data_IF_027169268522
#
_entry.id   IF_027169268522
#
_cell.length_a   1.000
_cell.length_b   1.000
_cell.length_c   1.000
_cell.angle_alpha   90.00
_cell.angle_beta   90.00
_cell.angle_gamma   90.00
#
_symmetry.space_group_name_H-M   'P 1'
#
loop_
_entity.id
_entity.type
_entity.pdbx_description
1 polymer ?
#
# COMPACT_ATOMS: atom_id res chain seq x y z
N UNK A 1 -1.70 -33.92 29.01
CA UNK A 1 -1.45 -33.11 27.95
C UNK A 1 -1.87 -33.43 26.88
N UNK A 2 -3.14 -32.66 25.96
CA UNK A 2 -4.02 -33.29 24.65
C UNK A 2 -4.31 -31.67 24.29
N UNK A 3 -3.21 -31.73 23.07
CA UNK A 3 -3.00 -30.72 21.76
C UNK A 3 -4.92 -30.44 21.21
N UNK A 4 -5.24 -29.11 22.00
CA UNK A 4 -6.73 -28.84 20.87
C UNK A 4 -6.60 -28.16 19.46
N UNK A 5 -6.02 -28.52 18.61
CA UNK A 5 -6.17 -27.95 17.34
C UNK A 5 -7.84 -27.52 17.12
N UNK A 6 -7.74 -26.15 17.17
CA UNK A 6 -8.61 -25.10 16.79
C UNK A 6 -9.13 -25.60 15.38
N UNK A 7 -10.23 -26.48 15.43
CA UNK A 7 -10.73 -27.15 13.98
C UNK A 7 -11.68 -26.03 13.57
N UNK A 8 -10.88 -25.05 12.71
CA UNK A 8 -12.02 -24.14 12.31
C UNK A 8 -12.83 -24.85 10.88
N UNK A 9 -14.70 -24.56 11.50
CA UNK A 9 -15.47 -24.97 10.93
C UNK A 9 -15.47 -24.39 9.32
N UNK A 10 -15.04 -24.99 8.30
CA UNK A 10 -14.61 -24.27 7.03
C UNK A 10 -16.24 -24.25 6.02
N UNK A 11 -16.99 -24.83 6.55
CA UNK A 11 -19.03 -24.11 6.51
C UNK A 11 -19.18 -22.92 6.77
N UNK A 12 -18.70 -22.60 7.96
CA UNK A 12 -19.38 -21.53 8.41
C UNK A 12 -18.38 -20.42 8.05
N UNK A 13 -16.89 -20.23 7.57
CA UNK A 13 -16.14 -19.76 6.65
C UNK A 13 -16.78 -19.18 5.61
N UNK A 14 -17.24 -20.51 4.86
CA UNK A 14 -17.89 -20.22 3.88
C UNK A 14 -19.01 -19.04 3.45
N UNK A 15 -19.76 -19.50 4.98
CA UNK A 15 -21.04 -18.69 4.24
C UNK A 15 -20.78 -17.74 5.48
N UNK A 16 -19.90 -16.64 5.92
CA UNK A 16 -19.84 -15.46 6.53
C UNK A 16 -20.23 -15.55 7.92
N UNK A 17 -20.20 -17.03 8.53
CA UNK A 17 -21.14 -16.72 10.10
C UNK A 17 -19.93 -17.00 10.80
N UNK A 18 -18.92 -15.99 10.86
CA UNK A 18 -17.76 -15.98 11.88
C UNK A 18 -18.13 -14.56 12.21
N UNK A 19 -18.54 -14.68 13.90
CA UNK A 19 -18.54 -13.72 14.87
C UNK A 19 -17.04 -13.65 15.55
N UNK A 20 -16.80 -12.32 14.79
CA UNK A 20 -14.78 -12.26 15.98
C UNK A 20 -16.10 -11.82 17.39
N UNK A 21 -14.95 -12.20 18.31
CA UNK A 21 -15.39 -11.88 19.73
C UNK A 21 -15.23 -10.55 19.87
N UNK A 22 -16.66 -10.26 20.67
CA UNK A 22 -16.63 -8.32 20.15
C UNK A 22 -15.71 -7.63 21.35
N UNK A 23 -14.98 -7.33 20.03
CA UNK A 23 -13.88 -5.79 20.01
C UNK A 23 -14.63 -4.72 20.83
N UNK A 24 -13.90 -4.41 22.02
CA UNK A 24 -14.57 -3.09 23.02
C UNK A 24 -15.06 -2.34 22.43
N UNK A 25 -16.53 -1.78 22.29
CA UNK A 25 -16.69 -0.68 21.79
C UNK A 25 -16.74 0.56 22.38
N UNK A 26 -15.28 0.82 21.98
CA UNK A 26 -14.83 2.64 22.94
C UNK A 26 -13.78 2.70 21.85
N UNK A 27 -12.81 2.04 21.14
CA UNK A 27 -11.41 2.54 20.24
C UNK A 27 -12.24 3.52 18.72
N UNK A 28 -12.08 4.73 18.98
CA UNK A 28 -12.18 5.60 17.93
C UNK A 28 -11.69 4.57 16.34
N UNK A 29 -12.01 4.64 15.56
CA UNK A 29 -11.10 3.81 14.44
C UNK A 29 -10.04 4.81 13.87
N UNK A 30 -8.66 4.18 14.63
CA UNK A 30 -7.59 4.42 14.25
C UNK A 30 -7.41 4.56 12.71
N UNK A 31 -7.42 5.66 12.14
CA UNK A 31 -6.67 5.73 11.15
C UNK A 31 -5.28 5.35 10.98
N UNK A 32 -4.71 5.05 9.47
CA UNK A 32 -3.46 4.85 9.29
C UNK A 32 -3.35 5.57 8.46
N UNK A 33 -1.37 6.34 8.00
CA UNK A 33 -0.95 6.75 6.66
C UNK A 33 -0.06 6.27 6.30
N UNK A 34 -0.07 5.29 4.57
CA UNK A 34 0.92 4.86 4.61
C UNK A 34 1.76 5.34 3.43
N UNK A 35 3.05 5.55 4.11
CA UNK A 35 4.34 6.57 3.31
C UNK A 35 5.35 5.25 2.89
N UNK A 36 5.25 5.26 1.47
CA UNK A 36 5.69 3.86 0.50
C UNK A 36 6.51 4.53 -0.19
N UNK A 37 7.65 3.80 -0.76
CA UNK A 37 8.54 4.28 -1.75
C UNK A 37 8.96 2.79 -2.64
N UNK A 38 8.87 3.28 -4.09
CA UNK A 38 9.01 1.89 -5.02
C UNK A 38 10.16 2.60 -5.62
N UNK A 39 10.96 1.64 -6.27
CA UNK A 39 11.55 1.21 -7.98
C UNK A 39 11.08 1.08 -8.91
N UNK A 40 10.60 2.01 -9.80
CA UNK A 40 10.35 1.41 -10.88
C UNK A 40 10.91 1.27 -11.96
N UNK A 41 11.28 0.02 -12.83
CA UNK A 41 12.51 0.14 -13.56
C UNK A 41 11.66 0.07 -15.29
N UNK A 42 12.39 0.70 -15.95
CA UNK A 42 11.62 0.51 -17.37
C UNK A 42 12.38 1.29 -18.60
N UNK A 43 11.95 0.87 -19.75
CA UNK A 43 13.23 1.77 -21.21
C UNK A 43 13.68 2.90 -20.76
N UNK A 44 14.79 2.83 -20.57
CA UNK A 44 15.76 4.40 -20.85
C UNK A 44 15.13 5.47 -21.45
N UNK A 45 14.64 4.86 -22.83
CA UNK A 45 14.08 5.98 -23.92
C UNK A 45 12.79 6.20 -22.91
N UNK A 46 11.81 5.75 -22.54
CA UNK A 46 10.45 6.06 -22.42
C UNK A 46 10.51 6.39 -20.31
N UNK A 47 11.38 6.22 -20.01
CA UNK A 47 11.48 6.87 -18.48
C UNK A 47 11.04 8.27 -18.54
N UNK A 48 11.20 8.99 -18.95
CA UNK A 48 11.00 10.31 -19.21
C UNK A 48 9.25 10.67 -18.93
N UNK A 49 9.10 9.66 -19.71
CA UNK A 49 7.55 10.05 -20.19
C UNK A 49 6.84 9.18 -18.98
N UNK A 50 7.48 7.85 -19.13
CA UNK A 50 6.47 7.25 -17.74
C UNK A 50 6.67 7.70 -16.40
N UNK A 51 7.92 8.96 -15.97
CA UNK A 51 7.73 9.39 -14.87
C UNK A 51 7.04 10.55 -14.82
N UNK A 52 6.98 10.90 -16.15
CA UNK A 52 5.36 12.20 -16.40
C UNK A 52 4.16 11.81 -15.81
N UNK A 53 4.02 10.54 -16.08
CA UNK A 53 2.59 9.79 -16.36
C UNK A 53 2.77 9.16 -14.82
N UNK A 54 3.59 8.96 -14.43
CA UNK A 54 3.31 8.88 -12.52
C UNK A 54 3.57 9.79 -11.90
N UNK A 55 4.31 10.79 -12.49
CA UNK A 55 3.66 11.67 -11.39
C UNK A 55 2.44 13.13 -11.58
N UNK A 56 1.73 12.56 -12.38
CA UNK A 56 0.56 12.50 -12.56
C UNK A 56 -0.47 12.09 -12.12
N UNK A 57 -0.15 10.54 -11.03
CA UNK A 57 -1.06 10.25 -10.34
C UNK A 57 -1.35 10.76 -8.90
N UNK A 58 -2.47 10.64 -8.38
CA UNK A 58 -3.06 11.15 -7.00
C UNK A 58 -1.74 10.20 -5.87
N UNK A 59 -1.60 11.21 -4.82
CA UNK A 59 -0.43 10.94 -3.75
C UNK A 59 0.79 10.59 -4.05
N UNK A 60 1.37 10.66 -5.70
CA UNK A 60 2.87 10.00 -5.70
C UNK A 60 3.43 11.35 -5.78
N UNK A 61 4.46 11.00 -5.74
CA UNK A 61 6.23 11.63 -6.12
C UNK A 61 6.97 10.88 -6.76
N UNK A 62 7.51 11.94 -8.00
CA UNK A 62 8.87 10.77 -8.78
C UNK A 62 9.73 11.79 -7.82
N UNK A 63 11.18 10.98 -7.22
CA UNK A 63 12.22 11.36 -6.45
C UNK A 63 13.31 11.59 -7.17
N UNK A 64 13.57 10.59 -8.70
CA UNK A 64 14.54 10.80 -9.30
C UNK A 64 14.56 9.80 -10.74
N UNK A 65 14.97 10.52 -11.29
CA UNK A 65 15.07 9.23 -12.81
C UNK A 65 16.54 9.12 -13.22
N UNK A 66 17.00 7.79 -12.74
CA UNK A 66 18.21 7.19 -13.06
C UNK A 66 18.44 6.46 -14.14
N UNK A 67 18.84 6.44 -15.27
CA UNK A 67 19.04 5.59 -16.29
C UNK A 67 17.76 4.61 -16.80
N UNK A 68 17.39 3.71 -16.09
CA UNK A 68 16.27 2.47 -16.43
C UNK A 68 15.82 2.98 -14.96
N UNK A 69 15.96 3.51 -14.12
CA UNK A 69 15.24 3.58 -12.38
C UNK A 69 14.73 4.64 -12.33
N UNK A 70 13.22 4.66 -12.02
CA UNK A 70 12.47 6.00 -11.26
C UNK A 70 12.42 5.58 -10.00
N UNK A 71 12.58 6.59 -9.10
CA UNK A 71 12.16 6.44 -7.48
C UNK A 71 11.04 6.93 -7.59
N UNK A 72 9.90 6.40 -6.84
CA UNK A 72 8.75 7.03 -6.69
C UNK A 72 8.10 6.87 -5.09
N UNK A 73 8.04 7.82 -4.70
CA UNK A 73 7.16 8.29 -3.38
C UNK A 73 5.90 7.63 -3.66
N UNK A 74 4.96 7.30 -2.62
CA UNK A 74 3.45 6.78 -2.40
C UNK A 74 2.97 7.14 -1.02
N UNK A 75 1.85 8.08 -1.04
CA UNK A 75 1.40 8.18 -0.01
C UNK A 75 -0.55 7.47 0.62
N UNK A 76 -0.97 7.16 1.21
CA UNK A 76 -2.51 6.35 0.93
C UNK A 76 -3.07 5.87 2.57
N UNK A 77 -3.87 6.02 2.61
CA UNK A 77 -4.84 5.55 3.63
C UNK A 77 -4.82 4.14 3.98
N UNK A 78 -4.36 3.03 3.55
CA UNK A 78 -4.30 1.42 3.35
C UNK A 78 -2.97 1.24 2.40
N UNK A 79 -2.48 -0.26 3.05
CA UNK A 79 -1.54 -0.74 1.98
C UNK A 79 -2.38 -1.25 0.47
N UNK A 80 -3.69 -1.60 0.59
CA UNK A 80 -4.37 -1.89 -0.74
C UNK A 80 -4.53 -0.70 -1.62
N UNK A 81 -4.43 0.52 -1.31
CA UNK A 81 -4.35 1.96 -2.35
C UNK A 81 -2.44 1.90 -2.41
N UNK A 82 -1.84 1.92 -1.82
CA UNK A 82 -0.52 1.60 -2.30
C UNK A 82 -0.34 0.56 -3.39
N UNK A 83 -0.73 -0.78 -2.76
CA UNK A 83 -0.93 -1.78 -3.67
C UNK A 83 -1.14 -1.44 -5.32
N UNK A 84 -2.70 -0.95 -5.22
CA UNK A 84 -3.32 -0.75 -6.72
C UNK A 84 -2.27 0.18 -7.29
N UNK A 85 -1.90 1.92 -7.13
CA UNK A 85 -0.95 2.40 -7.37
C UNK A 85 0.28 1.75 -8.20
N UNK A 86 1.28 0.63 -7.24
CA UNK A 86 1.93 -0.44 -7.44
C UNK A 86 2.29 -0.73 -8.76
N UNK A 87 0.45 -1.62 -8.88
CA UNK A 87 0.48 -1.97 -9.94
C UNK A 87 -0.02 -1.51 -11.53
N UNK A 88 -0.87 -0.65 -11.19
CA UNK A 88 -0.73 0.54 -12.09
C UNK A 88 0.19 0.61 -13.02
N UNK A 89 1.53 1.41 -12.36
CA UNK A 89 2.54 1.67 -12.81
C UNK A 89 3.40 0.24 -13.09
N UNK A 90 3.20 -1.11 -12.45
CA UNK A 90 3.87 -2.33 -13.11
C UNK A 90 2.99 -2.31 -14.30
N UNK A 91 1.86 -2.21 -14.70
CA UNK A 91 1.22 -2.11 -16.34
C UNK A 91 1.68 -0.86 -17.15
N UNK A 92 2.08 -0.13 -16.84
CA UNK A 92 2.82 1.02 -18.00
C UNK A 92 3.43 0.54 -18.73
N UNK A 93 3.09 0.85 -20.11
CA UNK A 93 4.08 0.08 -21.56
C UNK A 93 5.58 0.92 -21.02
N UNK A 94 5.77 -0.52 -20.83
CA UNK A 94 7.85 0.08 -21.19
C UNK A 94 8.08 -0.06 -19.92
N UNK A 95 7.52 -0.07 -18.68
CA UNK A 95 7.48 -0.76 -17.40
C UNK A 95 7.98 -2.21 -17.80
N UNK A 96 9.06 -2.61 -17.28
CA UNK A 96 9.72 -3.85 -16.88
C UNK A 96 9.31 -4.62 -15.09
N UNK A 97 9.56 -3.52 -14.20
CA UNK A 97 8.69 -3.74 -12.77
C UNK A 97 8.62 -2.50 -12.13
N UNK A 98 7.88 -2.68 -10.98
CA UNK A 98 7.23 -1.91 -10.57
C UNK A 98 7.59 -2.29 -8.79
N UNK A 99 9.11 -2.06 -7.90
CA UNK A 99 9.11 -3.04 -7.04
C UNK A 99 9.02 -1.83 -5.35
N UNK A 100 8.10 -2.47 -4.46
CA UNK A 100 8.41 -2.00 -3.35
C UNK A 100 9.64 -1.85 -2.46
N UNK A 101 10.61 -1.15 -2.27
CA UNK A 101 11.44 -1.06 -1.57
C UNK A 101 11.77 -0.20 -0.01
N UNK A 102 10.41 0.62 0.23
CA UNK A 102 9.98 1.03 1.77
C UNK A 102 8.54 0.85 2.17
N UNK A 103 8.27 0.89 3.58
CA UNK A 103 6.69 0.95 3.95
C UNK A 103 7.03 1.39 5.17
N UNK A 104 6.13 2.44 5.45
CA UNK A 104 5.70 3.10 6.84
C UNK A 104 4.59 3.42 7.09
N UNK A 105 4.08 3.03 8.15
CA UNK A 105 2.64 2.96 8.17
C UNK A 105 2.54 3.82 10.17
N UNK A 106 1.70 5.00 9.79
CA UNK A 106 1.66 5.79 10.73
C UNK A 106 0.04 6.41 11.49
N UNK A 107 0.35 5.87 12.56
CA UNK A 107 -1.07 6.15 13.50
C UNK A 107 -1.08 7.95 13.14
N UNK A 108 -2.81 8.15 12.63
CA UNK A 108 -3.78 9.32 12.52
C UNK A 108 -3.95 9.72 13.76
N UNK A 109 -3.24 10.20 14.61
CA UNK A 109 -3.64 10.73 16.28
C UNK A 109 -4.47 11.83 15.73
N UNK A 110 -6.00 12.15 16.28
CA UNK A 110 -6.70 12.93 16.23
C UNK A 110 -6.05 13.99 17.32
N UNK A 111 -5.34 14.15 17.49
CA UNK A 111 -4.67 14.78 18.63
C UNK A 111 -4.23 15.68 18.08
N UNK A 112 -5.35 17.19 17.85
CA UNK A 112 -4.77 18.36 17.49
C UNK A 112 -4.33 19.20 19.01
N UNK A 113 -3.54 19.20 18.84
CA UNK A 113 -2.02 20.05 19.96
C UNK A 113 -2.30 21.47 19.26
N UNK A 114 -3.25 22.02 19.16
CA UNK A 114 -3.50 23.84 19.41
C UNK A 114 -2.47 24.50 20.00
N UNK A 115 -1.58 24.41 19.43
CA UNK A 115 -0.54 25.72 20.13
C UNK A 115 0.03 26.55 19.13
#
# INVERSE_FOLDING_TARGET
MLTGKREIDRRKFLTGDIMPERVPTSARPQRFFHISSAVVTARPEQCAEIARLIAAMSDTEVRAVEGSKIVVVMEGQSSGEIGSRLTTMALMDGVFSANMVFEQIEPIDDSGDDR
#
